data_IF_096275945697
#
_entry.id   IF_096275945697
#
_cell.length_a   1.000
_cell.length_b   1.000
_cell.length_c   1.000
_cell.angle_alpha   90.00
_cell.angle_beta   90.00
_cell.angle_gamma   90.00
#
_symmetry.space_group_name_H-M   'P 1'
#
loop_
_entity.id
_entity.type
_entity.pdbx_description
1 polymer ?
#
# COMPACT_ATOMS: atom_id res chain seq x y z
N UNK A 1 3.08 -0.06 9.61
CA UNK A 1 2.48 1.58 8.86
C UNK A 1 1.36 2.05 9.65
N UNK A 2 0.45 1.18 9.75
CA UNK A 2 0.02 1.87 10.62
C UNK A 2 -0.17 1.71 12.49
N UNK A 3 -0.95 2.39 13.30
CA UNK A 3 -0.72 2.10 14.65
C UNK A 3 -2.03 2.27 15.32
N UNK A 4 -3.17 3.42 14.78
CA UNK A 4 -4.47 3.28 15.37
C UNK A 4 -5.29 3.93 13.82
N UNK A 5 -5.58 3.06 13.09
CA UNK A 5 -6.38 3.02 11.81
C UNK A 5 -7.73 3.15 12.33
N UNK A 6 -8.63 4.50 11.26
CA UNK A 6 -9.69 4.48 11.05
C UNK A 6 -10.32 3.71 10.47
N UNK A 7 -11.60 4.75 10.00
CA UNK A 7 -12.55 4.26 9.09
C UNK A 7 -12.00 3.74 7.65
N UNK A 8 -12.11 2.78 7.27
CA UNK A 8 -12.03 2.33 5.85
C UNK A 8 -13.19 2.90 5.11
N UNK A 9 -13.44 3.37 3.25
CA UNK A 9 -13.90 3.85 2.44
C UNK A 9 -13.11 3.37 1.16
N UNK A 10 -14.36 2.98 -0.17
CA UNK A 10 -13.71 2.85 -1.15
C UNK A 10 -13.86 4.20 -2.38
N UNK A 11 -13.03 4.39 -2.78
CA UNK A 11 -13.07 5.14 -3.92
C UNK A 11 -13.88 4.11 -5.12
N UNK A 12 -15.21 5.40 -5.29
CA UNK A 12 -16.10 5.10 -6.34
C UNK A 12 -16.47 6.27 -7.16
N UNK A 13 -15.65 7.25 -7.06
CA UNK A 13 -15.69 8.34 -7.96
C UNK A 13 -15.76 8.20 -9.42
N UNK A 14 -15.64 7.21 -9.95
CA UNK A 14 -15.10 7.04 -11.23
C UNK A 14 -14.02 7.72 -11.64
N UNK A 15 -13.08 7.54 -11.43
CA UNK A 15 -11.39 8.14 -11.32
C UNK A 15 -10.85 9.61 -10.97
N UNK A 16 -12.06 10.27 -10.23
CA UNK A 16 -11.84 11.31 -10.21
C UNK A 16 -11.29 12.05 -8.66
N UNK A 17 -10.42 10.77 -8.01
CA UNK A 17 -9.21 10.78 -7.28
C UNK A 17 -8.44 9.91 -7.60
N UNK A 18 -7.54 10.39 -9.13
CA UNK A 18 -6.49 9.69 -9.96
C UNK A 18 -6.33 8.16 -9.90
N UNK A 19 -5.27 7.66 -9.88
CA UNK A 19 -5.34 6.56 -10.77
C UNK A 19 -5.90 5.26 -9.82
N UNK A 20 -6.88 5.37 -8.46
CA UNK A 20 -6.47 4.53 -7.61
C UNK A 20 -8.69 4.09 -7.72
N UNK A 21 -9.29 4.20 -8.25
CA UNK A 21 -10.59 3.76 -8.69
C UNK A 21 -10.51 2.31 -8.19
N UNK A 22 -11.59 2.15 -7.27
CA UNK A 22 -11.98 0.48 -6.90
C UNK A 22 -10.73 0.19 -5.49
N UNK A 23 -10.07 1.21 -5.07
CA UNK A 23 -9.01 0.56 -4.04
C UNK A 23 -10.18 1.40 -2.45
N UNK A 24 -9.31 0.97 -1.54
CA UNK A 24 -9.82 1.21 -0.57
C UNK A 24 -8.92 2.47 0.32
N UNK A 25 -9.53 3.44 0.72
CA UNK A 25 -8.52 4.25 1.85
C UNK A 25 -8.81 4.32 3.02
N UNK A 26 -7.55 3.92 4.21
CA UNK A 26 -7.73 3.79 5.96
C UNK A 26 -7.05 4.75 6.30
N UNK A 27 -7.17 6.01 7.20
CA UNK A 27 -6.68 6.79 8.06
C UNK A 27 -5.64 6.22 8.85
N UNK A 28 -5.22 6.88 9.94
CA UNK A 28 -4.42 6.68 10.86
C UNK A 28 -4.50 7.75 11.66
N UNK A 29 -5.16 7.47 13.16
CA UNK A 29 -5.15 8.43 14.10
C UNK A 29 -3.54 9.15 14.56
N UNK A 30 -2.65 7.76 15.13
CA UNK A 30 -1.71 8.07 15.38
C UNK A 30 -0.35 8.91 14.26
N UNK A 31 -0.76 8.28 13.27
CA UNK A 31 0.53 8.59 12.22
C UNK A 31 0.01 9.92 11.62
N UNK A 32 -1.16 10.05 11.18
CA UNK A 32 -1.76 11.47 10.63
C UNK A 32 -1.59 11.49 9.28
N UNK A 33 -1.64 10.14 8.50
CA UNK A 33 -1.45 9.98 6.87
C UNK A 33 -2.80 9.38 6.68
N UNK A 34 -2.91 8.91 5.70
CA UNK A 34 -4.23 7.99 4.57
C UNK A 34 -2.89 6.70 4.17
N UNK A 35 -4.10 5.44 3.53
CA UNK A 35 -3.30 4.50 3.88
C UNK A 35 -4.24 4.06 2.72
N UNK A 36 -3.73 3.12 1.48
CA UNK A 36 -4.59 2.54 0.09
C UNK A 36 -4.66 1.00 0.40
N UNK A 37 -5.34 0.68 0.27
CA UNK A 37 -5.63 -0.76 0.11
C UNK A 37 -5.97 -1.34 -1.07
N UNK A 38 -5.65 -2.46 -1.69
CA UNK A 38 -6.27 -3.34 -2.94
C UNK A 38 -6.26 -4.36 -2.26
N UNK A 39 -7.85 -4.62 -2.79
CA UNK A 39 -8.48 -6.34 -2.24
C UNK A 39 -8.30 -7.21 -3.65
N UNK A 40 -8.32 -8.34 -2.73
CA UNK A 40 -7.90 -9.77 -4.05
C UNK A 40 -8.53 -10.88 -2.97
N UNK A 41 -9.65 -11.00 -3.76
CA UNK A 41 -10.01 -12.47 -3.75
C UNK A 41 -9.38 -14.22 -3.96
N UNK A 42 -9.40 -14.98 -2.93
CA UNK A 42 -8.57 -15.65 -3.35
C UNK A 42 -9.20 -17.11 -2.62
N UNK A 43 -9.64 -18.17 -2.72
CA UNK A 43 -10.62 -19.23 -2.14
C UNK A 43 -11.46 -18.95 -1.75
N UNK A 44 -12.13 -17.54 -1.99
CA UNK A 44 -13.96 -16.97 -1.61
C UNK A 44 -13.28 -16.02 -0.57
N UNK A 45 -12.15 -15.73 -0.14
CA UNK A 45 -12.16 -14.65 1.06
C UNK A 45 -11.30 -13.83 0.37
N UNK A 46 -11.29 -12.60 1.10
CA UNK A 46 -10.62 -11.07 0.73
C UNK A 46 -9.20 -10.89 1.56
N UNK A 47 -8.29 -11.07 0.97
CA UNK A 47 -6.89 -10.72 1.18
C UNK A 47 -6.29 -9.93 0.39
N UNK A 48 -5.17 -9.10 0.97
CA UNK A 48 -4.75 -7.64 -0.01
C UNK A 48 -3.51 -7.21 0.51
N UNK A 49 -3.18 -5.93 -0.32
CA UNK A 49 -2.01 -4.92 0.64
C UNK A 49 -2.50 -4.01 0.46
N UNK A 50 -1.46 -3.49 1.59
CA UNK A 50 -1.79 -1.56 1.62
C UNK A 50 -0.06 -1.10 1.66
N UNK A 51 -0.62 0.08 1.29
CA UNK A 51 0.82 1.04 0.73
C UNK A 51 0.29 2.19 1.85
N UNK A 52 1.46 2.59 1.96
CA UNK A 52 1.67 4.49 2.59
C UNK A 52 0.61 5.29 1.41
N UNK A 53 -0.03 6.30 1.50
CA UNK A 53 -0.56 7.37 0.63
C UNK A 53 0.22 8.81 0.82
N UNK A 54 -0.86 9.21 1.63
CA UNK A 54 -1.05 10.46 2.14
C UNK A 54 0.02 10.85 3.47
N UNK A 55 0.62 11.85 3.42
CA UNK A 55 1.21 11.64 4.80
C UNK A 55 1.34 13.15 5.28
N UNK A 56 1.63 13.80 6.59
CA UNK A 56 2.11 15.20 7.18
C UNK A 56 0.55 15.86 7.49
N UNK A 57 -0.78 14.93 7.26
CA UNK A 57 -1.70 15.72 7.66
C UNK A 57 -1.69 16.58 9.05
N UNK A 58 -2.91 17.42 9.32
CA UNK A 58 -2.50 18.47 10.28
C UNK A 58 -2.49 17.40 11.73
N UNK A 59 -3.67 16.59 11.63
CA UNK A 59 -3.84 15.51 12.97
C UNK A 59 -4.03 14.06 12.64
N UNK A 60 -4.43 13.31 13.62
CA UNK A 60 -5.12 12.04 13.72
C UNK A 60 -6.57 11.83 13.02
N UNK A 61 -6.16 11.00 11.65
CA UNK A 61 -7.29 11.17 10.60
C UNK A 61 -8.15 9.53 10.44
N UNK A 62 -9.46 10.11 11.10
CA UNK A 62 -10.75 8.96 11.58
C UNK A 62 -11.51 8.82 10.45
N UNK A 63 -11.96 9.61 10.30
CA UNK A 63 -13.39 10.13 9.60
C UNK A 63 -12.98 10.12 7.90
N UNK A 64 -13.26 9.87 6.89
CA UNK A 64 -13.00 10.14 5.43
C UNK A 64 -14.66 10.37 4.67
N UNK A 65 -14.80 10.73 3.42
CA UNK A 65 -15.44 10.93 3.03
C UNK A 65 -15.38 11.49 1.37
N UNK A 66 -15.76 11.24 0.49
CA UNK A 66 -15.57 11.66 -0.81
C UNK A 66 -16.84 12.18 -1.32
N UNK A 67 -16.40 13.68 -1.77
CA UNK A 67 -17.60 14.86 -2.06
C UNK A 67 -18.00 14.58 -3.80
N UNK A 68 -18.94 14.64 -4.35
CA UNK A 68 -19.64 14.43 -5.51
C UNK A 68 -18.49 15.11 -6.56
N UNK A 69 -17.22 15.62 -6.52
CA UNK A 69 -15.86 16.43 -7.09
C UNK A 69 -15.11 15.28 -7.17
N UNK A 70 -15.60 14.60 -6.85
CA UNK A 70 -14.11 13.46 -6.25
C UNK A 70 -13.38 13.55 -5.07
N UNK A 71 -13.01 14.84 -4.73
CA UNK A 71 -12.01 15.27 -4.00
C UNK A 71 -12.45 14.26 -2.36
N UNK A 72 -11.63 14.43 -1.45
CA UNK A 72 -11.66 13.51 0.11
C UNK A 72 -11.78 14.21 0.80
N UNK A 73 -12.71 14.41 2.03
CA UNK A 73 -12.57 14.67 2.78
C UNK A 73 -12.32 14.45 3.97
N UNK A 74 -11.50 14.51 5.09
CA UNK A 74 -10.81 13.89 6.05
C UNK A 74 -10.52 14.85 7.59
N UNK A 75 -12.20 14.22 8.08
CA UNK A 75 -12.25 14.81 9.85
C UNK A 75 -11.27 13.87 10.45
N UNK A 76 -10.45 14.81 11.63
CA UNK A 76 -9.21 14.61 12.19
C UNK A 76 -9.58 14.80 13.47
N UNK A 77 -9.05 13.82 14.43
CA UNK A 77 -8.49 14.35 15.82
C UNK A 77 -7.53 14.01 16.70
N UNK A 78 -6.95 14.92 17.13
CA UNK A 78 -5.13 14.50 18.14
C UNK A 78 -6.29 14.72 19.67
N UNK A 79 -7.33 15.39 20.02
CA UNK A 79 -7.65 14.84 21.52
C UNK A 79 -7.96 14.08 21.66
N UNK A 80 -6.90 14.22 23.39
CA UNK A 80 -7.24 12.91 24.00
C UNK A 80 -6.24 12.04 23.83
N UNK A 81 -5.50 11.80 22.74
CA UNK A 81 -4.51 10.95 22.41
C UNK A 81 -3.73 11.72 21.07
N UNK A 82 -2.32 12.49 21.56
CA UNK A 82 -1.47 13.36 20.41
C UNK A 82 -1.29 12.12 19.02
N UNK A 83 -1.20 13.36 17.93
CA UNK A 83 -1.13 12.58 16.53
C UNK A 83 0.09 12.98 15.90
N UNK A 84 0.64 12.51 14.75
CA UNK A 84 2.20 12.98 14.34
C UNK A 84 2.05 14.64 14.04
N UNK A 85 0.85 15.19 13.61
CA UNK A 85 0.02 15.82 13.01
C UNK A 85 0.48 17.52 13.85
N UNK A 86 0.25 16.82 15.34
CA UNK A 86 0.47 17.74 16.72
C UNK A 86 -0.74 19.21 16.86
N UNK A 87 -1.99 19.07 15.80
CA UNK A 87 -3.47 19.94 16.19
C UNK A 87 -4.12 19.32 16.53
N UNK A 88 -5.40 19.74 18.00
CA UNK A 88 -6.02 18.76 18.26
C UNK A 88 -7.22 18.69 17.96
N UNK A 89 -7.67 19.19 16.90
CA UNK A 89 -8.89 18.94 15.64
C UNK A 89 -8.28 19.45 14.21
N UNK A 90 -8.99 18.99 13.06
CA UNK A 90 -8.43 18.99 11.60
C UNK A 90 -9.80 18.67 10.79
N UNK A 91 -9.99 19.23 9.84
CA UNK A 91 -10.69 19.09 8.43
C UNK A 91 -9.62 19.70 7.78
N UNK A 92 -9.74 18.37 6.86
CA UNK A 92 -8.75 18.57 5.36
C UNK A 92 -9.45 18.66 3.91
N UNK A 93 -9.77 18.88 3.18
CA UNK A 93 -10.04 18.87 1.80
C UNK A 93 -8.92 18.02 0.97
N UNK A 94 -8.61 16.98 0.53
CA UNK A 94 -7.57 16.28 -0.45
C UNK A 94 -8.24 16.51 -1.88
N UNK A 95 -7.63 16.93 -2.57
CA UNK A 95 -7.77 16.95 -4.31
C UNK A 95 -6.92 16.49 -5.11
N UNK A 96 -7.48 15.75 -6.04
CA UNK A 96 -6.26 15.26 -7.31
C UNK A 96 -6.20 16.70 -7.97
N UNK A 97 -5.01 16.97 -8.42
CA UNK A 97 -4.87 18.13 -10.00
C UNK A 97 -5.45 17.88 -11.05
N UNK A 98 -5.80 16.70 -11.11
CA UNK A 98 -6.60 16.18 -12.66
C UNK A 98 -5.29 15.95 -13.63
N UNK A 99 -4.18 15.83 -13.43
CA UNK A 99 -3.08 15.95 -14.22
C UNK A 99 -1.98 14.91 -14.00
N UNK A 100 -1.57 14.82 -12.53
CA UNK A 100 0.07 14.04 -11.68
C UNK A 100 -0.95 12.73 -11.73
N UNK A 101 -0.21 11.75 -12.47
CA UNK A 101 -0.28 10.49 -12.18
C UNK A 101 1.11 10.63 -11.37
N UNK A 102 1.26 9.86 -10.38
CA UNK A 102 2.31 9.47 -9.48
C UNK A 102 3.11 7.83 -10.10
N UNK A 103 4.31 7.91 -10.23
CA UNK A 103 4.66 6.84 -9.89
C UNK A 103 4.60 5.99 -8.60
N UNK A 104 3.66 4.87 -8.54
CA UNK A 104 3.38 4.25 -7.42
C UNK A 104 2.94 2.50 -7.48
N UNK A 105 3.19 1.54 -6.77
CA UNK A 105 2.49 0.32 -6.89
C UNK A 105 1.06 1.00 -6.47
N UNK A 106 0.43 0.65 -7.90
CA UNK A 106 -1.41 0.51 -7.78
C UNK A 106 -1.25 -0.51 -6.86
N UNK A 107 -0.84 -1.73 -7.10
CA UNK A 107 -1.39 -3.15 -6.42
C UNK A 107 -0.56 -4.07 -6.50
N UNK A 108 -0.51 -5.01 -5.62
CA UNK A 108 0.04 -6.25 -5.45
C UNK A 108 -0.44 -7.44 -5.43
N UNK A 109 -0.91 -7.96 -6.10
CA UNK A 109 -1.69 -9.32 -5.92
C UNK A 109 -1.02 -10.68 -6.23
N UNK A 110 -1.07 -11.83 -5.38
CA UNK A 110 -0.84 -13.08 -5.15
C UNK A 110 -1.26 -13.91 -6.59
N UNK A 111 -0.19 -14.67 -6.90
CA UNK A 111 -0.02 -15.24 -7.73
C UNK A 111 0.67 -17.10 -7.35
N UNK A 112 0.78 -17.90 -8.30
CA UNK A 112 0.89 -19.31 -7.89
C UNK A 112 1.79 -19.29 -7.16
N UNK A 113 3.22 -18.48 -7.53
CA UNK A 113 4.62 -18.59 -7.42
C UNK A 113 5.36 -17.30 -6.51
N UNK A 114 4.42 -16.43 -6.47
CA UNK A 114 4.66 -14.99 -5.50
C UNK A 114 4.05 -13.92 -6.02
N UNK A 115 4.64 -12.92 -6.02
CA UNK A 115 3.02 -11.51 -6.27
C UNK A 115 4.00 -10.78 -7.57
N UNK A 116 2.66 -10.57 -8.06
CA UNK A 116 2.71 -9.37 -8.93
C UNK A 116 2.54 -7.90 -8.98
N UNK A 117 3.35 -7.29 -8.67
CA UNK A 117 3.39 -6.05 -8.70
C UNK A 117 2.59 -5.14 -10.11
N UNK A 118 1.72 -4.20 -9.84
CA UNK A 118 1.33 -3.35 -10.83
C UNK A 118 1.58 -2.09 -10.48
N UNK A 119 1.69 -0.94 -11.67
CA UNK A 119 2.30 0.19 -11.60
C UNK A 119 1.00 0.87 -12.10
N UNK A 120 1.33 2.32 -11.71
CA UNK A 120 0.76 3.42 -11.83
C UNK A 120 1.43 3.96 -13.61
N UNK A 121 2.39 3.91 -13.76
CA UNK A 121 3.20 4.13 -14.73
C UNK A 121 4.08 3.03 -15.29
N UNK A 122 4.78 2.84 -16.53
CA UNK A 122 6.14 1.90 -16.84
C UNK A 122 6.77 1.91 -16.27
N UNK A 123 7.90 0.97 -15.92
CA UNK A 123 8.64 0.90 -14.84
C UNK A 123 9.73 0.90 -16.02
N UNK A 124 11.23 1.64 -15.32
CA UNK A 124 12.33 1.65 -16.30
C UNK A 124 12.70 0.00 -16.20
N UNK A 125 12.67 -0.96 -17.07
CA UNK A 125 13.01 -2.12 -17.14
C UNK A 125 14.33 -2.64 -16.92
N UNK A 126 15.56 -1.59 -17.49
CA UNK A 126 16.94 -1.50 -16.87
C UNK A 126 17.12 -1.95 -15.39
N UNK A 127 16.60 -1.22 -14.06
CA UNK A 127 16.28 -1.21 -13.05
C UNK A 127 15.37 -2.46 -12.21
N UNK A 128 14.06 -2.79 -12.79
CA UNK A 128 12.92 -3.29 -12.87
C UNK A 128 13.86 -5.09 -13.06
N UNK A 129 14.75 -5.37 -13.59
CA UNK A 129 15.27 -6.69 -13.82
C UNK A 129 16.07 -7.06 -12.89
N UNK A 130 16.44 -6.42 -11.52
CA UNK A 130 17.88 -6.73 -11.22
C UNK A 130 16.78 -6.87 -9.60
N UNK A 131 17.26 -8.33 -9.19
CA UNK A 131 16.56 -8.50 -8.59
C UNK A 131 16.99 -8.20 -7.07
N UNK A 132 17.73 -7.35 -6.94
CA UNK A 132 18.53 -6.71 -5.85
C UNK A 132 17.98 -5.75 -5.50
N UNK A 133 16.94 -5.29 -6.61
CA UNK A 133 16.42 -3.70 -5.94
C UNK A 133 15.25 -4.03 -5.51
N UNK A 134 14.28 -5.37 -5.27
CA UNK A 134 13.47 -5.60 -4.41
C UNK A 134 14.10 -6.38 -3.15
N UNK A 135 13.93 -5.71 -2.14
CA UNK A 135 13.86 -6.93 -0.54
C UNK A 135 11.97 -7.00 -0.13
N UNK A 136 12.26 -8.51 0.09
CA UNK A 136 11.11 -9.26 0.35
C UNK A 136 11.35 -10.01 1.59
N UNK A 137 10.61 -9.32 2.87
CA UNK A 137 10.23 -9.81 3.96
C UNK A 137 8.89 -10.67 4.55
N UNK A 138 8.94 -11.53 5.32
CA UNK A 138 7.72 -12.20 5.96
C UNK A 138 7.77 -12.77 6.95
N UNK A 139 6.71 -11.99 7.64
CA UNK A 139 6.80 -12.74 9.40
C UNK A 139 5.63 -13.21 9.35
N UNK A 140 4.84 -13.65 10.48
CA UNK A 140 3.67 -13.82 11.16
C UNK A 140 3.68 -13.42 12.68
N UNK A 141 2.60 -13.15 13.23
CA UNK A 141 2.18 -12.83 14.41
C UNK A 141 1.38 -13.70 15.27
N UNK A 142 1.55 -14.36 16.97
CA UNK A 142 1.00 -15.15 17.51
C UNK A 142 -0.34 -15.10 18.07
N UNK A 143 -1.26 -15.50 17.71
CA UNK A 143 -2.38 -15.45 18.03
C UNK A 143 -2.89 -16.23 19.19
N UNK A 144 -3.14 -15.33 20.21
CA UNK A 144 -3.24 -15.23 21.74
C UNK A 144 -3.95 -13.85 22.24
N UNK A 145 -4.59 -13.63 23.18
CA UNK A 145 -5.72 -12.85 23.90
C UNK A 145 -4.69 -11.46 24.67
N UNK A 146 -3.48 -12.11 24.74
CA UNK A 146 -2.33 -10.58 25.23
C UNK A 146 -2.15 -9.86 24.41
N UNK A 147 -2.24 -8.62 25.00
CA UNK A 147 -2.41 -7.20 24.14
C UNK A 147 -0.75 -7.06 23.80
N UNK A 148 -1.02 -7.01 22.04
CA UNK A 148 0.12 -6.83 21.27
C UNK A 148 0.68 -8.28 21.02
N UNK A 149 1.42 -8.30 19.63
CA UNK A 149 2.11 -9.40 19.32
C UNK A 149 3.33 -8.99 18.87
N UNK A 150 4.55 -9.54 19.10
CA UNK A 150 5.90 -9.71 17.98
C UNK A 150 5.73 -10.22 16.59
N UNK A 151 6.92 -10.15 16.17
CA UNK A 151 6.80 -10.49 14.70
C UNK A 151 7.28 -11.85 14.98
N UNK A 152 6.74 -13.18 14.18
CA UNK A 152 7.51 -14.47 14.63
C UNK A 152 7.90 -14.87 13.19
N UNK A 153 9.12 -15.79 13.26
CA UNK A 153 9.32 -16.42 12.37
C UNK A 153 9.49 -15.52 10.92
N UNK A 154 10.28 -14.18 11.59
CA UNK A 154 10.78 -12.87 10.20
C UNK A 154 11.88 -13.89 9.33
N UNK A 155 11.32 -13.56 8.22
CA UNK A 155 12.88 -14.07 7.13
C UNK A 155 13.00 -13.14 6.16
N UNK A 156 13.93 -12.97 5.66
CA UNK A 156 14.29 -12.01 4.64
C UNK A 156 14.16 -13.12 3.18
N UNK A 157 13.60 -12.62 2.29
CA UNK A 157 13.34 -13.62 1.03
C UNK A 157 14.12 -12.57 -0.15
N UNK A 158 14.84 -13.35 -1.09
CA UNK A 158 15.32 -12.94 -2.03
C UNK A 158 14.69 -13.64 -3.48
N UNK A 159 13.72 -12.35 -4.27
CA UNK A 159 12.81 -13.04 -5.60
C UNK A 159 14.18 -13.81 -6.29
N UNK A 160 13.65 -15.09 -6.03
CA UNK A 160 14.64 -16.03 -7.37
C UNK A 160 14.34 -15.83 -8.91
N UNK A 161 13.24 -15.09 -8.78
CA UNK A 161 13.30 -14.88 -10.63
C UNK A 161 12.04 -13.22 -10.22
N UNK A 162 12.88 -12.19 -11.70
CA UNK A 162 11.86 -10.70 -11.79
C UNK A 162 11.58 -11.32 -13.17
N UNK A 163 10.37 -11.16 -13.41
CA UNK A 163 9.89 -10.83 -14.88
C UNK A 163 9.11 -9.22 -14.94
N UNK A 164 9.35 -8.90 -16.00
CA UNK A 164 8.79 -7.17 -16.31
C UNK A 164 7.72 -7.37 -17.45
N UNK A 165 6.71 -7.10 -16.94
CA UNK A 165 5.71 -7.38 -18.22
C UNK A 165 6.37 -6.69 -19.52
N UNK A 166 5.73 -6.85 -20.62
CA UNK A 166 6.21 -6.22 -21.98
C UNK A 166 5.74 -4.32 -22.12
N UNK A 167 4.69 -4.12 -21.40
CA UNK A 167 4.73 -2.78 -21.13
C UNK A 167 4.70 -2.26 -20.72
N UNK A 168 6.04 -2.77 -19.20
CA UNK A 168 6.53 -1.94 -18.76
C UNK A 168 5.34 -1.89 -17.01
N UNK A 169 4.44 -2.23 -17.27
CA UNK A 169 3.38 -1.91 -16.23
C UNK A 169 3.24 -3.32 -15.00
N UNK A 170 3.72 -3.96 -14.74
CA UNK A 170 3.81 -4.83 -13.82
C UNK A 170 5.19 -5.46 -13.76
N UNK A 171 5.34 -6.33 -12.57
CA UNK A 171 6.60 -7.09 -12.36
C UNK A 171 6.27 -8.23 -11.70
N UNK A 172 6.64 -9.38 -12.01
CA UNK A 172 6.67 -10.58 -11.35
C UNK A 172 7.44 -11.09 -10.33
N UNK A 173 7.39 -11.42 -9.44
CA UNK A 173 8.37 -11.37 -8.21
C UNK A 173 8.20 -12.97 -7.81
N UNK A 174 8.80 -14.39 -8.46
CA UNK A 174 8.73 -15.44 -7.64
C UNK A 174 9.92 -15.39 -6.14
N UNK A 175 8.78 -15.71 -5.45
CA UNK A 175 9.24 -15.58 -3.84
C UNK A 175 8.71 -17.07 -2.93
N UNK A 176 9.24 -17.73 -2.24
CA UNK A 176 8.52 -18.76 -1.77
C UNK A 176 7.22 -18.08 -0.68
N UNK A 177 5.87 -18.72 -0.83
CA UNK A 177 4.59 -18.32 -0.37
C UNK A 177 4.50 -19.59 0.93
N UNK A 178 4.17 -18.51 2.11
CA UNK A 178 3.61 -19.30 2.91
C UNK A 178 2.44 -18.86 3.84
N UNK A 179 1.16 -19.13 4.10
CA UNK A 179 -0.08 -18.93 4.11
C UNK A 179 0.31 -18.38 6.18
N UNK A 180 -0.54 -17.30 6.31
CA UNK A 180 -0.38 -16.73 7.49
C UNK A 180 0.52 -15.91 7.85
N UNK A 181 1.01 -15.01 6.68
CA UNK A 181 2.37 -14.15 6.88
C UNK A 181 1.66 -12.97 6.56
N UNK A 182 2.01 -12.03 6.86
CA UNK A 182 2.29 -10.88 6.13
C UNK A 182 3.57 -10.79 5.27
N UNK A 183 3.70 -10.33 3.95
CA UNK A 183 4.78 -9.85 3.38
C UNK A 183 5.08 -8.37 3.23
N UNK A 184 6.19 -7.99 3.33
CA UNK A 184 6.62 -6.57 3.12
C UNK A 184 7.68 -6.74 1.74
N UNK A 185 7.51 -5.49 0.97
CA UNK A 185 7.79 -5.36 -0.30
C UNK A 185 8.34 -4.68 -0.74
N UNK A 186 9.72 -4.18 -0.41
CA UNK A 186 9.91 -2.89 -0.72
C UNK A 186 11.03 -2.59 -2.19
N UNK A 187 10.61 -1.58 -2.85
CA UNK A 187 11.59 -1.39 -3.88
C UNK A 187 12.84 -0.51 -3.62
N UNK A 188 13.92 -0.47 -4.04
CA UNK A 188 15.36 -0.03 -3.47
C UNK A 188 15.18 1.74 -4.07
N UNK A 189 15.08 2.38 -2.65
CA UNK A 189 14.85 3.70 -2.65
C UNK A 189 16.19 4.33 -3.81
N UNK A 190 15.62 5.57 -4.17
CA UNK A 190 16.57 6.03 -5.35
C UNK A 190 17.60 5.80 -6.16
N UNK A 191 16.33 4.40 -6.45
CA UNK A 191 17.13 3.42 -7.86
C UNK A 191 15.59 3.18 -8.62
N UNK A 192 14.53 2.65 -8.14
CA UNK A 192 13.63 2.87 -8.75
C UNK A 192 12.61 3.92 -9.15
N UNK A 193 12.63 3.56 -10.65
CA UNK A 193 12.40 5.33 -11.18
C UNK A 193 10.96 4.57 -12.48
N UNK A 194 10.21 5.59 -13.34
CA UNK A 194 9.53 4.96 -14.21
C UNK A 194 9.84 5.55 -15.26
N UNK A 195 9.99 4.71 -16.95
CA UNK A 195 10.77 4.92 -17.96
C UNK A 195 10.37 6.28 -18.09
N UNK A 196 10.19 7.75 -17.70
CA UNK A 196 9.89 9.19 -17.91
C UNK A 196 11.06 9.89 -16.75
N UNK A 197 11.29 8.86 -15.67
CA UNK A 197 12.34 9.11 -15.09
C UNK A 197 12.06 9.85 -13.68
N UNK A 198 10.53 9.62 -13.46
CA UNK A 198 9.80 10.28 -11.67
C UNK A 198 9.97 8.83 -11.39
N UNK A 199 10.54 9.61 -9.98
CA UNK A 199 10.79 8.63 -8.85
C UNK A 199 9.48 8.29 -8.20
N UNK A 200 9.84 7.35 -7.12
CA UNK A 200 8.22 6.40 -6.35
C UNK A 200 8.21 7.21 -5.34
N UNK A 201 6.80 7.51 -5.70
CA UNK A 201 6.11 7.98 -4.39
C UNK A 201 6.00 7.52 -3.24
N UNK A 202 5.60 6.33 -3.38
CA UNK A 202 5.84 5.32 -2.59
C UNK A 202 6.58 4.06 -2.37
N UNK A 203 7.55 3.53 -1.47
CA UNK A 203 8.35 1.98 -2.45
C UNK A 203 7.77 0.90 -1.52
N UNK A 204 6.97 1.29 -0.39
CA UNK A 204 7.20 -0.55 0.46
C UNK A 204 5.19 -0.85 0.28
N UNK A 205 4.94 -2.00 0.54
CA UNK A 205 3.77 -2.35 -0.07
C UNK A 205 3.81 -3.82 1.46
N UNK A 206 2.96 -3.79 1.86
CA UNK A 206 2.43 -4.68 2.79
C UNK A 206 0.91 -5.63 2.44
N UNK A 207 1.75 -6.75 2.12
CA UNK A 207 0.55 -8.05 1.95
C UNK A 207 0.10 -8.79 2.57
N UNK A 208 -1.21 -9.54 3.41
CA UNK A 208 -1.38 -10.38 4.06
C UNK A 208 -1.76 -11.58 3.26
N UNK A 209 -1.00 -12.55 3.62
CA UNK A 209 -1.45 -14.25 2.88
C UNK A 209 -2.16 -14.80 3.62
N UNK A 210 -3.37 -14.88 3.38
CA UNK A 210 -4.34 -16.19 4.35
C UNK A 210 -4.39 -17.04 3.58
N UNK A 211 -4.31 -17.30 2.25
CA UNK A 211 -5.01 -18.44 0.89
C UNK A 211 -4.13 -18.58 0.20
N UNK A 212 -3.93 -19.57 -0.39
CA UNK A 212 -2.93 -20.02 -1.85
C UNK A 212 -4.14 -19.59 -2.63
N UNK A 213 -3.61 -19.50 -4.23
CA UNK A 213 -4.60 -19.84 -5.26
C UNK A 213 -4.39 -21.34 -5.70
N UNK A 214 -6.04 -21.72 -5.71
CA UNK A 214 -5.85 -23.27 -6.73
C UNK A 214 -5.20 -23.05 -7.66
#
# INVERSE_FOLDING_TARGET
MANSPGEPIFDYTGGKFGPFEGQMFIGDQSRSNIMRVSLQKVAGEYQGVIFDFINRLQTGCIRHVFAGDGSLWVGQTGRGWGSAGGKEYGLQRVAWDGKTTPFSMHDVKLTKTGFTITFTKPVDPTMAKEATNYMVERWGYAYHPRYGSGKTNHKKEAPTKVTVAKDGRSVHLEVPLETERVYKIILKVGVYKAKDGTGTANNTAWYTLNSLLE
#
